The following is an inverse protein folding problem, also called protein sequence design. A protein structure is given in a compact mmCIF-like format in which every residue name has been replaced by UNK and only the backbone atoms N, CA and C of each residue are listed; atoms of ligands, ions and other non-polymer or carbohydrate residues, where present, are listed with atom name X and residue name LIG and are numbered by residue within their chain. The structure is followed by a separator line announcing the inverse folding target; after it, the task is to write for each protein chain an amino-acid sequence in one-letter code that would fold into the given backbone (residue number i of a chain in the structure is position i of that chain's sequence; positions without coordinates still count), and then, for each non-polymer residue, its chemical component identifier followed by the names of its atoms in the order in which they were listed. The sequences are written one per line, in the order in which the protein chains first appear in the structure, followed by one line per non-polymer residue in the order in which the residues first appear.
data_IF_596263109865
#
_entry.id   IF_596263109865
#
_cell.length_a   1.000
_cell.length_b   1.000
_cell.length_c   1.000
_cell.angle_alpha   90.00
_cell.angle_beta   90.00
_cell.angle_gamma   90.00
#
_symmetry.space_group_name_H-M   'P 1'
#
loop_
_entity.id
_entity.type
_entity.pdbx_description
1 polymer ?
#
# COMPACT_ATOMS: atom_id res chain seq x y z
N UNK A 1 -4.05 -8.41 -9.52
CA UNK A 1 -3.60 -7.65 -8.40
C UNK A 1 -4.29 -7.27 -8.18
N UNK A 2 -3.57 -6.43 -6.52
CA UNK A 2 -5.09 -6.19 -5.80
C UNK A 2 -4.34 -4.48 -5.09
N UNK A 3 -5.25 -3.86 -5.20
CA UNK A 3 -4.46 -2.57 -4.78
C UNK A 3 -4.38 -2.43 -2.86
N UNK A 4 -3.28 -1.78 -3.16
CA UNK A 4 -2.87 -1.76 -1.61
C UNK A 4 -2.12 0.16 -0.82
N UNK A 5 -2.18 -0.11 -0.52
CA UNK A 5 -1.49 0.99 0.22
C UNK A 5 -0.26 1.43 1.19
N UNK A 6 1.08 1.87 0.62
CA UNK A 6 1.95 1.47 1.93
C UNK A 6 2.39 2.22 2.78
N UNK A 7 2.64 2.04 3.89
CA UNK A 7 2.82 3.28 4.74
C UNK A 7 4.29 2.85 5.46
N UNK A 8 4.92 4.28 4.72
CA UNK A 8 6.81 4.13 5.42
C UNK A 8 7.09 4.75 6.99
N UNK A 9 7.91 3.93 7.50
CA UNK A 9 7.97 4.52 8.98
C UNK A 9 9.05 5.63 8.75
N UNK A 10 8.78 6.82 9.77
CA UNK A 10 9.45 8.10 9.73
C UNK A 10 10.54 7.83 10.02
N UNK A 11 11.74 7.12 10.05
CA UNK A 11 12.80 6.66 10.23
C UNK A 11 13.72 7.03 8.62
N UNK A 12 12.68 5.96 7.72
CA UNK A 12 12.99 6.10 6.33
C UNK A 12 12.46 6.82 5.02
N UNK A 13 12.03 8.09 5.67
CA UNK A 13 11.37 9.25 4.86
C UNK A 13 12.51 9.74 4.37
N UNK A 14 13.62 10.67 5.08
CA UNK A 14 14.35 10.88 4.35
C UNK A 14 15.47 9.98 2.53
N UNK A 15 15.05 8.76 2.89
CA UNK A 15 15.33 7.98 1.76
C UNK A 15 14.34 7.69 0.98
N UNK A 16 12.69 7.91 1.31
CA UNK A 16 11.52 7.33 0.67
C UNK A 16 11.65 6.71 -0.97
N UNK A 17 12.41 7.56 -1.49
CA UNK A 17 12.90 6.88 -2.84
C UNK A 17 13.57 5.95 -3.56
N UNK A 18 14.18 5.64 -2.13
CA UNK A 18 14.93 3.89 -2.33
C UNK A 18 13.99 3.09 -1.49
N UNK A 19 13.19 3.00 -0.60
CA UNK A 19 12.27 2.53 -0.27
C UNK A 19 11.15 2.18 -1.51
N UNK A 20 11.05 3.35 -2.04
CA UNK A 20 9.79 3.12 -3.44
C UNK A 20 10.37 1.58 -4.11
N UNK A 21 11.40 2.16 -4.63
CA UNK A 21 12.20 1.17 -5.44
C UNK A 21 12.69 0.03 -5.14
N UNK A 22 12.76 -0.38 -3.77
CA UNK A 22 12.45 -1.63 -2.91
C UNK A 22 11.11 -2.46 -3.23
N UNK A 23 9.86 -1.25 -3.01
CA UNK A 23 9.05 -2.12 -3.56
C UNK A 23 8.67 -2.30 -4.69
N UNK A 24 9.17 -1.63 -5.94
CA UNK A 24 8.84 -2.10 -7.33
C UNK A 24 9.69 -3.25 -7.51
N UNK A 25 11.10 -3.55 -6.78
CA UNK A 25 11.97 -4.68 -6.86
C UNK A 25 10.93 -5.58 -5.91
N UNK A 26 9.90 -5.45 -5.57
CA UNK A 26 9.23 -6.49 -4.25
C UNK A 26 8.15 -7.07 -5.11
N UNK A 27 7.88 -6.29 -6.87
CA UNK A 27 6.71 -6.70 -7.47
C UNK A 27 5.27 -5.77 -7.16
N UNK A 28 5.72 -4.48 -6.19
CA UNK A 28 4.63 -3.75 -6.70
C UNK A 28 4.64 -2.42 -7.65
N UNK A 29 3.39 -2.36 -8.32
CA UNK A 29 3.38 -1.61 -9.35
C UNK A 29 3.08 -0.25 -8.72
N UNK A 30 3.88 0.53 -8.30
CA UNK A 30 3.36 1.84 -7.74
C UNK A 30 2.96 3.21 -8.75
N UNK A 31 1.87 3.64 -8.30
CA UNK A 31 1.19 4.63 -9.22
C UNK A 31 1.24 5.69 -8.76
N UNK A 32 0.88 6.61 -7.08
CA UNK A 32 1.54 7.92 -6.39
C UNK A 32 2.12 7.50 -5.10
N UNK A 33 3.22 8.25 -5.22
CA UNK A 33 3.99 8.21 -3.67
C UNK A 33 3.27 9.85 -3.41
N UNK A 34 2.86 9.88 -2.04
CA UNK A 34 2.79 11.14 -1.53
C UNK A 34 3.42 11.04 -0.56
N UNK A 35 4.56 11.80 -0.64
CA UNK A 35 6.08 12.29 0.13
C UNK A 35 5.61 12.89 1.41
N UNK A 36 5.09 13.73 1.38
CA UNK A 36 4.73 14.56 2.53
C UNK A 36 4.20 13.40 3.63
N UNK A 37 3.48 12.60 3.70
CA UNK A 37 2.66 11.80 4.71
C UNK A 37 3.23 10.45 4.74
N UNK A 38 4.77 10.26 3.53
CA UNK A 38 5.35 8.76 3.75
C UNK A 38 4.04 7.53 3.17
N UNK A 39 3.11 8.18 2.14
CA UNK A 39 2.62 6.81 1.49
C UNK A 39 2.81 6.53 0.01
N UNK A 40 2.43 4.95 -0.03
CA UNK A 40 2.57 4.77 -1.51
C UNK A 40 1.62 3.91 -1.85
N UNK A 41 1.06 4.76 -2.91
CA UNK A 41 0.09 3.58 -3.77
C UNK A 41 -0.10 3.04 -4.84
N UNK A 42 -0.67 1.51 -4.83
CA UNK A 42 -0.14 0.74 -5.75
C UNK A 42 -1.13 -0.40 -5.87
N UNK A 43 -0.37 -1.43 -6.94
CA UNK A 43 -0.91 -2.42 -6.75
C UNK A 43 0.10 -3.85 -6.74
N UNK A 44 -0.72 -4.81 -6.35
CA UNK A 44 0.61 -6.19 -5.79
C UNK A 44 0.07 -7.00 -6.48
N UNK A 45 0.70 -8.23 -6.67
CA UNK A 45 0.76 -9.86 -6.51
C UNK A 45 0.14 -10.13 -5.10
N UNK A 46 -0.84 -10.69 -4.72
CA UNK A 46 -1.74 -11.13 -3.70
C UNK A 46 -0.93 -11.86 -2.32
N UNK A 47 0.22 -12.89 -3.43
CA UNK A 47 1.57 -13.80 -2.51
C UNK A 47 2.63 -12.75 -2.63
N UNK A 48 3.15 -11.79 -2.99
CA UNK A 48 3.60 -11.08 -2.94
C UNK A 48 3.49 -9.89 -1.63
N UNK A 49 2.43 -9.79 -1.16
CA UNK A 49 2.09 -8.85 0.01
C UNK A 49 3.24 -9.59 1.32
N UNK A 50 3.18 -10.70 1.70
CA UNK A 50 4.10 -10.79 2.66
C UNK A 50 5.47 -10.12 2.52
N UNK A 51 6.28 -10.35 1.06
CA UNK A 51 7.56 -9.70 0.77
C UNK A 51 7.31 -8.50 1.00
N UNK A 52 6.60 -7.70 0.56
CA UNK A 52 6.55 -6.11 1.19
C UNK A 52 6.65 -5.90 2.19
N UNK A 53 5.65 -6.55 3.09
CA UNK A 53 5.52 -6.06 4.87
C UNK A 53 7.23 -6.11 5.29
N UNK A 54 8.07 -7.30 4.77
CA UNK A 54 9.52 -7.24 5.34
C UNK A 54 10.32 -6.11 4.92
N UNK A 55 9.81 -5.48 4.09
CA UNK A 55 10.72 -4.54 3.53
C UNK A 55 11.14 -3.33 4.47
N UNK A 56 12.59 -3.04 4.60
CA UNK A 56 13.01 -2.38 5.41
C UNK A 56 12.35 -0.46 5.17
N UNK A 57 11.83 0.33 5.86
CA UNK A 57 11.48 1.62 5.62
C UNK A 57 9.65 0.91 5.98
N UNK A 58 9.45 -0.26 5.42
CA UNK A 58 7.74 -0.61 5.61
C UNK A 58 7.48 -0.60 6.92
N UNK A 59 6.12 0.15 7.16
CA UNK A 59 5.46 0.75 8.13
C UNK A 59 3.93 -0.10 8.64
N UNK A 60 3.49 -0.45 7.38
CA UNK A 60 1.90 -1.07 6.97
C UNK A 60 1.80 -1.55 6.03
N UNK A 61 0.99 -2.11 5.43
CA UNK A 61 0.44 -2.26 3.90
C UNK A 61 -1.16 -2.17 4.25
N UNK A 62 -1.78 -1.58 3.72
CA UNK A 62 -3.63 -1.67 3.76
C UNK A 62 -3.18 -2.36 2.64
N UNK A 63 -4.71 -3.10 2.77
CA UNK A 63 -5.34 -3.79 1.22
C UNK A 63 -6.30 -3.05 0.93
N UNK A 64 -6.58 -2.11 0.00
CA UNK A 64 -8.16 -1.69 -0.44
C UNK A 64 -9.26 -3.05 -0.51
N UNK A 65 -9.72 -3.07 0.10
CA UNK A 65 -10.82 -4.20 1.03
C UNK A 65 -12.11 -3.40 -0.44
N UNK A 66 -12.53 -3.68 -1.35
CA UNK A 66 -13.93 -3.43 -1.51
C UNK A 66 -15.26 -3.35 -0.68
N UNK A 67 -15.67 -2.19 -0.03
CA UNK A 67 -16.76 -2.43 0.71
C UNK A 67 -17.87 -1.81 0.08
N UNK A 68 -18.68 -2.26 0.40
CA UNK A 68 -19.74 -2.07 -0.70
C UNK A 68 -21.08 -2.11 0.16
N UNK A 69 -21.38 -0.55 0.37
CA UNK A 69 -22.45 -0.04 1.35
C UNK A 69 -24.02 -0.79 0.32
N UNK A 70 -24.46 -1.24 1.20
CA UNK A 70 -25.75 -2.05 0.55
C UNK A 70 -26.41 -0.91 -0.08
N UNK A 71 -27.07 -1.05 -1.05
CA UNK A 71 -27.96 -0.05 -1.71
C UNK A 71 -29.48 0.19 -0.59
N UNK A 72 -29.54 1.66 -1.30
CA UNK A 72 -30.50 2.87 0.49
C UNK A 72 -31.64 2.00 0.40
N UNK A 73 -31.92 1.39 -0.50
CA UNK A 73 -33.70 0.16 -0.31
C UNK A 73 -33.36 -1.28 0.22
N UNK A 74 -32.04 -1.23 1.14
CA UNK A 74 -31.99 -2.34 1.86
C UNK A 74 -32.87 -2.23 2.97
N UNK A 75 -33.44 -3.63 3.55
CA UNK A 75 -34.24 -3.87 4.73
C UNK A 75 -33.08 -3.72 6.21
N UNK A 76 -31.84 -3.56 6.23
CA UNK A 76 -31.21 -3.55 7.01
C UNK A 76 -30.25 -2.18 7.13
N UNK A 77 -30.81 -0.92 8.30
CA UNK A 77 -29.93 -0.13 8.78
C UNK A 77 -28.95 -0.55 10.10
#
# INVERSE_FOLDING_TARGET
MERIVVAVDDEHLDVLPEVVELMRGAGMVVDQVAEVVGTVTGAIEPSAVATLQALPGVAGVDRQRGFHLPPPDSPIQ
#
